data_IF_616484793424
#
_entry.id   IF_616484793424
#
_cell.length_a   1.000
_cell.length_b   1.000
_cell.length_c   1.000
_cell.angle_alpha   90.00
_cell.angle_beta   90.00
_cell.angle_gamma   90.00
#
_symmetry.space_group_name_H-M   'P 1'
#
loop_
_entity.id
_entity.type
_entity.pdbx_description
1 polymer ?
#
# COMPACT_ATOMS: atom_id res chain seq x y z
N UNK A 1 46.67 -35.03 -42.81
CA UNK A 1 45.92 -34.67 -41.30
C UNK A 1 45.89 -33.54 -40.52
N UNK A 2 46.05 -32.40 -40.86
CA UNK A 2 45.69 -31.47 -40.53
C UNK A 2 43.86 -30.38 -40.31
N UNK A 3 43.42 -31.14 -41.12
CA UNK A 3 41.77 -30.91 -41.15
C UNK A 3 40.66 -31.63 -40.24
N UNK A 4 41.58 -33.24 -39.89
CA UNK A 4 40.63 -33.46 -38.78
C UNK A 4 40.83 -32.95 -37.52
N UNK A 5 41.99 -32.58 -36.96
CA UNK A 5 42.45 -32.12 -35.39
C UNK A 5 41.87 -30.90 -35.30
N UNK A 6 41.20 -30.11 -36.35
CA UNK A 6 40.97 -28.49 -36.04
C UNK A 6 39.31 -29.34 -35.77
N UNK A 7 38.31 -30.18 -36.45
CA UNK A 7 37.08 -30.32 -35.66
C UNK A 7 36.83 -30.88 -34.71
N UNK A 8 37.75 -31.57 -34.52
CA UNK A 8 37.47 -32.26 -32.84
C UNK A 8 37.92 -31.11 -31.81
N UNK A 9 38.57 -30.26 -31.59
CA UNK A 9 39.44 -29.08 -31.30
C UNK A 9 38.31 -27.62 -31.03
N UNK A 10 37.29 -27.71 -32.17
CA UNK A 10 36.11 -26.89 -32.32
C UNK A 10 34.84 -27.29 -31.49
N UNK A 11 34.58 -29.19 -31.52
CA UNK A 11 33.28 -29.79 -31.21
C UNK A 11 33.92 -29.49 -29.22
N UNK A 12 35.20 -29.61 -28.84
CA UNK A 12 35.60 -29.43 -27.30
C UNK A 12 35.18 -28.34 -27.20
N UNK A 13 35.56 -27.05 -27.82
CA UNK A 13 35.42 -25.40 -27.58
C UNK A 13 33.38 -25.12 -27.57
N UNK A 14 32.54 -26.00 -27.98
CA UNK A 14 31.33 -25.56 -27.91
C UNK A 14 30.57 -25.92 -26.77
N UNK A 15 31.01 -26.99 -26.45
CA UNK A 15 31.12 -28.13 -25.16
C UNK A 15 31.32 -27.68 -23.75
N UNK A 16 32.21 -26.35 -23.31
CA UNK A 16 32.73 -26.07 -22.46
C UNK A 16 31.99 -24.45 -22.33
N UNK A 17 31.76 -23.92 -23.43
CA UNK A 17 30.90 -22.71 -23.13
C UNK A 17 29.19 -22.91 -22.90
N UNK A 18 28.56 -24.24 -23.10
CA UNK A 18 27.47 -24.33 -22.66
C UNK A 18 27.17 -24.77 -20.99
N UNK A 19 27.92 -24.44 -20.21
CA UNK A 19 27.92 -24.88 -18.82
C UNK A 19 28.11 -23.86 -17.86
N UNK A 20 28.44 -22.81 -18.26
CA UNK A 20 28.22 -21.39 -17.20
C UNK A 20 27.04 -20.71 -17.72
N UNK A 21 26.00 -20.76 -17.63
CA UNK A 21 24.56 -19.64 -17.31
C UNK A 21 23.67 -20.60 -17.75
N UNK A 22 23.72 -21.44 -16.48
CA UNK A 22 22.43 -22.07 -15.52
C UNK A 22 22.66 -21.77 -13.84
N UNK A 23 22.89 -20.46 -13.49
CA UNK A 23 23.19 -19.78 -12.42
C UNK A 23 21.44 -18.82 -12.50
N UNK A 24 20.83 -19.68 -11.54
CA UNK A 24 19.38 -19.16 -11.22
C UNK A 24 18.06 -19.32 -11.98
N UNK A 25 17.73 -20.43 -11.79
CA UNK A 25 16.08 -20.93 -11.77
C UNK A 25 16.14 -22.56 -10.12
N UNK A 26 16.51 -22.26 -9.32
CA UNK A 26 16.14 -22.55 -7.92
C UNK A 26 14.88 -22.63 -7.49
N UNK A 27 13.90 -23.46 -8.24
CA UNK A 27 12.52 -23.61 -7.93
C UNK A 27 12.39 -24.40 -6.41
N UNK A 28 12.82 -23.36 -5.40
CA UNK A 28 12.66 -23.96 -3.99
C UNK A 28 11.14 -23.95 -3.72
N UNK A 29 10.59 -25.31 -4.25
CA UNK A 29 9.17 -25.55 -3.67
C UNK A 29 9.50 -26.27 -2.65
N UNK A 30 9.55 -25.16 -1.16
CA UNK A 30 9.50 -26.20 0.29
C UNK A 30 10.52 -24.79 1.31
N UNK A 31 9.48 -24.25 2.08
CA UNK A 31 9.80 -24.00 3.11
C UNK A 31 10.44 -23.35 3.57
N UNK A 32 11.56 -22.32 3.00
CA UNK A 32 12.80 -21.55 3.14
C UNK A 32 12.20 -20.81 4.08
N UNK A 33 12.31 -20.80 5.43
CA UNK A 33 11.68 -19.01 6.43
C UNK A 33 12.57 -17.93 5.45
N UNK A 34 11.40 -17.19 4.73
CA UNK A 34 11.77 -16.17 4.29
C UNK A 34 12.24 -15.24 5.38
N UNK A 35 13.35 -14.86 5.84
CA UNK A 35 14.03 -13.86 6.57
C UNK A 35 13.16 -12.60 6.76
N UNK A 36 13.08 -12.07 7.54
CA UNK A 36 12.00 -10.97 7.79
C UNK A 36 13.13 -9.66 7.26
N UNK A 37 11.91 -8.84 6.89
CA UNK A 37 12.93 -7.00 6.48
C UNK A 37 13.21 -7.41 7.58
N UNK A 38 14.06 -5.88 7.78
CA UNK A 38 15.21 -5.30 8.91
C UNK A 38 14.13 -4.50 9.61
N UNK A 39 14.29 -4.47 11.28
CA UNK A 39 13.31 -3.95 12.35
C UNK A 39 13.76 -2.39 11.80
N UNK A 40 12.68 -1.59 11.58
CA UNK A 40 12.51 -0.28 12.25
C UNK A 40 11.75 0.74 12.81
N UNK A 41 12.85 1.22 13.94
CA UNK A 41 11.92 1.95 15.41
C UNK A 41 10.57 2.44 14.57
N UNK A 42 9.72 2.08 15.86
CA UNK A 42 8.36 2.62 15.26
C UNK A 42 7.79 3.86 15.12
N UNK A 43 7.52 4.50 14.18
CA UNK A 43 6.89 6.03 14.14
C UNK A 43 5.76 6.43 15.53
N UNK A 44 6.23 7.38 16.11
CA UNK A 44 4.95 8.00 17.18
C UNK A 44 3.70 8.18 16.25
N UNK A 45 3.36 7.72 16.94
CA UNK A 45 1.41 8.12 16.50
C UNK A 45 1.45 9.32 16.06
N UNK A 46 0.68 9.94 15.47
CA UNK A 46 0.37 11.58 14.75
C UNK A 46 -0.50 11.63 13.74
N UNK A 47 -1.44 12.70 13.72
CA UNK A 47 -2.48 12.92 12.82
C UNK A 47 -1.64 12.97 11.18
N UNK A 48 -0.37 13.58 12.01
CA UNK A 48 0.77 13.86 10.00
C UNK A 48 1.53 13.25 10.09
N UNK A 49 1.42 12.09 9.17
CA UNK A 49 3.07 11.80 8.79
C UNK A 49 3.53 11.91 7.65
N UNK A 50 4.82 11.43 7.35
CA UNK A 50 5.54 11.07 6.34
C UNK A 50 6.02 9.80 6.28
N UNK A 51 5.42 8.84 5.42
CA UNK A 51 5.87 7.38 5.13
C UNK A 51 6.22 6.64 3.69
N UNK A 52 6.81 5.64 4.21
CA UNK A 52 7.07 5.25 2.37
C UNK A 52 6.15 4.25 2.35
N UNK A 53 6.04 4.82 0.76
CA UNK A 53 4.37 4.23 0.43
C UNK A 53 5.04 2.97 -0.74
N UNK A 54 4.38 1.93 -1.26
CA UNK A 54 4.70 1.05 -2.34
C UNK A 54 3.11 0.88 -2.96
N UNK A 55 3.07 0.12 -3.91
CA UNK A 55 2.12 0.03 -4.61
C UNK A 55 2.15 -2.00 -4.81
N UNK A 56 1.20 -2.56 -4.41
CA UNK A 56 0.58 -4.23 -4.65
C UNK A 56 -0.47 -3.91 -5.71
N UNK A 57 -0.74 -5.42 -5.80
CA UNK A 57 -1.70 -5.69 -7.00
C UNK A 57 -2.17 -7.19 -7.13
N UNK A 58 -3.21 -7.57 -6.79
CA UNK A 58 -3.97 -8.71 -6.71
C UNK A 58 -3.31 -10.08 -7.69
N UNK A 59 -2.65 -9.58 -9.57
CA UNK A 59 -2.04 -10.06 -9.94
C UNK A 59 -0.62 -10.77 -9.63
N UNK A 60 -0.03 -10.10 -8.36
CA UNK A 60 1.49 -10.60 -7.90
C UNK A 60 1.50 -12.12 -7.77
N UNK A 61 2.26 -12.39 -7.94
CA UNK A 61 2.43 -14.42 -8.10
C UNK A 61 1.99 -14.42 -6.75
N UNK A 62 2.96 -13.87 -5.51
CA UNK A 62 2.94 -13.72 -3.63
C UNK A 62 1.30 -13.66 -3.58
N UNK A 63 0.44 -12.60 -4.07
CA UNK A 63 -0.80 -12.55 -3.65
C UNK A 63 -1.93 -13.96 -4.66
N UNK A 64 -1.20 -14.42 -5.47
CA UNK A 64 -2.75 -15.08 -6.30
C UNK A 64 -3.72 -16.04 -5.66
N UNK A 65 -2.62 -17.02 -4.42
CA UNK A 65 -3.00 -17.72 -3.18
C UNK A 65 -4.60 -16.99 -2.63
N UNK A 66 -4.12 -15.73 -2.31
CA UNK A 66 -5.17 -14.94 -1.77
C UNK A 66 -6.35 -14.39 -2.84
N UNK A 67 -6.14 -14.49 -4.06
CA UNK A 67 -7.00 -13.79 -4.61
C UNK A 67 -7.45 -12.12 -4.76
N UNK A 68 -8.35 -11.51 -4.70
CA UNK A 68 -8.72 -10.62 -4.42
C UNK A 68 -9.66 -10.10 -2.93
N UNK A 69 -9.45 -10.84 -1.92
CA UNK A 69 -9.12 -11.12 -0.80
C UNK A 69 -7.76 -10.56 0.17
N UNK A 70 -8.70 -9.43 1.10
CA UNK A 70 -7.42 -8.94 2.50
C UNK A 70 -7.82 -10.21 3.27
N UNK A 71 -6.76 -9.03 4.36
CA UNK A 71 -6.61 -10.50 5.89
C UNK A 71 -7.61 -10.38 6.93
N UNK A 72 -8.50 -9.60 6.35
CA UNK A 72 -9.88 -9.10 7.29
C UNK A 72 -11.03 -10.36 6.55
N UNK A 73 -10.38 -10.92 5.59
CA UNK A 73 -11.79 -11.91 4.68
C UNK A 73 -12.86 -10.94 3.98
N UNK A 74 -12.31 -9.52 3.53
CA UNK A 74 -13.05 -8.58 2.65
C UNK A 74 -12.91 -9.05 1.10
N UNK A 75 -13.06 -8.16 0.25
CA UNK A 75 -12.68 -7.68 -1.22
C UNK A 75 -11.85 -6.10 -0.65
N UNK A 76 -10.44 -6.65 -2.19
CA UNK A 76 -9.44 -5.59 -1.79
C UNK A 76 -10.10 -4.52 -2.77
N UNK A 77 -9.98 -2.86 -2.61
CA UNK A 77 -10.47 -2.03 -3.28
C UNK A 77 -9.75 -1.53 -3.84
N UNK A 78 -9.51 -0.72 -4.94
CA UNK A 78 -8.52 0.26 -5.70
C UNK A 78 -9.70 1.41 -5.20
N UNK A 79 -8.69 2.51 -4.39
CA UNK A 79 -8.86 4.13 -4.44
C UNK A 79 -9.52 4.67 -5.57
N UNK A 80 -10.85 5.17 -5.08
CA UNK A 80 -11.16 6.04 -6.69
C UNK A 80 -9.61 7.19 -7.29
N UNK A 81 -9.60 7.59 -7.70
CA UNK A 81 -8.51 8.87 -7.83
C UNK A 81 -9.73 10.19 -7.52
N UNK A 82 -8.32 10.69 -6.54
CA UNK A 82 -8.68 12.23 -5.84
C UNK A 82 -9.19 13.24 -6.66
N UNK A 83 -10.57 13.76 -6.42
CA UNK A 83 -10.96 15.00 -7.18
C UNK A 83 -10.23 16.29 -7.73
N UNK A 84 -9.04 15.89 -6.51
CA UNK A 84 -7.99 17.28 -5.87
C UNK A 84 -7.20 16.33 -4.77
N UNK A 85 -6.10 16.78 -5.28
CA UNK A 85 -4.87 17.03 -4.67
C UNK A 85 -5.46 17.66 -3.14
N UNK A 86 -5.12 17.23 -2.06
CA UNK A 86 -5.10 17.58 -0.64
C UNK A 86 -4.80 19.21 -0.85
N UNK A 87 -6.13 19.99 -0.37
CA UNK A 87 -5.31 21.88 -0.18
C UNK A 87 -5.40 21.47 1.47
N UNK A 88 -4.19 21.62 1.86
CA UNK A 88 -3.59 21.76 3.06
C UNK A 88 -4.64 22.87 3.47
N UNK A 89 -6.25 22.20 4.10
CA UNK A 89 -6.66 23.22 4.43
C UNK A 89 -6.65 24.11 5.96
N UNK A 90 -5.79 24.89 5.61
CA UNK A 90 -5.15 25.93 6.62
C UNK A 90 -6.17 27.35 5.85
N UNK A 91 -7.32 26.68 6.31
CA UNK A 91 -8.38 28.28 6.10
C UNK A 91 -8.04 28.83 7.42
N UNK A 92 -7.05 29.83 7.70
CA UNK A 92 -7.30 30.47 8.51
C UNK A 92 -8.45 31.54 8.38
N UNK A 93 -9.40 31.22 10.09
CA UNK A 93 -10.69 31.81 9.58
C UNK A 93 -9.56 33.27 9.98
N UNK A 94 -10.39 34.55 9.59
CA UNK A 94 -9.98 35.52 9.93
C UNK A 94 -10.77 35.67 11.49
N UNK A 95 -9.64 35.73 12.75
CA UNK A 95 -10.19 35.96 13.53
C UNK A 95 -10.83 37.51 13.53
N UNK A 96 -12.15 37.29 14.37
CA UNK A 96 -12.52 38.70 14.21
C UNK A 96 -11.64 39.63 15.23
N UNK A 97 -11.39 40.69 14.72
CA UNK A 97 -10.48 42.45 15.86
C UNK A 97 -11.59 42.19 16.97
N UNK A 98 -10.85 41.43 17.62
CA UNK A 98 -10.67 42.20 19.21
C UNK A 98 -10.66 41.34 20.52
N UNK A 99 -9.44 40.25 20.42
CA UNK A 99 -9.13 39.42 21.52
C UNK A 99 -7.97 39.28 20.86
N UNK A 100 -7.41 39.05 22.19
CA UNK A 100 -5.66 39.10 22.32
C UNK A 100 -5.06 37.25 21.68
N UNK A 101 -4.03 37.30 21.09
CA UNK A 101 -3.24 36.17 20.41
C UNK A 101 -3.22 34.82 20.85
N UNK A 102 -4.11 34.08 21.16
CA UNK A 102 -4.00 32.56 21.37
C UNK A 102 -4.01 32.09 20.13
N UNK A 103 -2.90 31.60 19.39
CA UNK A 103 -2.60 30.79 18.29
C UNK A 103 -3.12 29.39 18.54
N UNK A 104 -4.60 29.61 19.00
CA UNK A 104 -5.46 28.08 18.99
C UNK A 104 -5.00 26.95 17.39
N UNK A 105 -3.89 26.46 17.55
CA UNK A 105 -3.47 25.19 16.47
C UNK A 105 -4.85 25.06 16.24
N UNK A 106 -5.18 24.92 15.07
CA UNK A 106 -6.76 24.25 14.28
C UNK A 106 -6.34 23.13 14.27
N UNK A 107 -6.96 22.38 15.48
CA UNK A 107 -7.35 20.77 15.26
C UNK A 107 -8.00 20.72 14.27
N UNK A 108 -7.36 20.38 13.20
CA UNK A 108 -7.52 19.56 12.30
C UNK A 108 -8.72 18.41 11.99
N UNK A 109 -8.48 17.95 13.61
CA UNK A 109 -10.12 16.91 13.94
C UNK A 109 -10.74 17.40 13.73
N UNK A 110 -11.65 18.66 13.24
CA UNK A 110 -13.09 18.95 13.05
C UNK A 110 -13.60 17.84 11.62
N UNK A 111 -12.73 17.35 10.63
CA UNK A 111 -13.71 17.40 9.01
C UNK A 111 -13.51 15.56 9.70
N UNK A 112 -14.78 14.87 9.98
CA UNK A 112 -14.98 13.58 10.41
C UNK A 112 -14.63 12.87 8.62
N UNK A 113 -13.98 11.67 8.70
CA UNK A 113 -14.43 10.70 8.04
C UNK A 113 -15.43 10.84 7.00
N UNK A 114 -16.77 10.97 7.39
CA UNK A 114 -17.92 10.89 6.30
C UNK A 114 -17.75 12.78 5.44
N UNK A 115 -16.84 13.60 5.66
CA UNK A 115 -16.93 14.73 4.78
C UNK A 115 -16.27 14.46 3.85
N UNK A 116 -15.45 13.63 4.07
CA UNK A 116 -14.63 13.17 2.95
C UNK A 116 -14.95 12.17 1.67
N UNK A 117 -16.07 11.70 1.61
CA UNK A 117 -16.83 10.57 1.21
C UNK A 117 -18.01 11.10 0.88
N UNK A 118 -18.46 12.48 0.79
CA UNK A 118 -19.62 13.14 0.37
C UNK A 118 -19.22 12.89 -1.49
N UNK A 119 -20.31 12.97 -1.71
CA UNK A 119 -20.19 12.62 -3.13
C UNK A 119 -20.09 13.67 -3.96
N UNK A 120 -19.05 13.87 -4.78
CA UNK A 120 -18.41 14.93 -5.66
C UNK A 120 -18.85 14.69 -6.55
N UNK A 121 -19.83 15.74 -7.55
CA UNK A 121 -19.72 16.37 -9.08
C UNK A 121 -18.84 16.12 -9.97
N UNK A 122 -18.85 14.97 -11.03
CA UNK A 122 -17.69 14.92 -11.89
C UNK A 122 -18.25 15.30 -13.12
N UNK A 123 -17.76 15.88 -13.52
CA UNK A 123 -18.27 16.01 -15.64
C UNK A 123 -17.34 14.93 -16.43
N UNK A 124 -18.32 13.74 -16.71
CA UNK A 124 -17.67 12.60 -18.22
C UNK A 124 -17.94 13.19 -18.97
N UNK A 125 -17.76 12.88 -20.12
CA UNK A 125 -17.64 13.42 -21.43
C UNK A 125 -17.83 11.68 -22.05
N UNK A 126 -18.73 11.56 -23.04
CA UNK A 126 -18.79 10.37 -23.61
C UNK A 126 -19.15 10.63 -25.08
N UNK A 127 -18.57 9.86 -25.90
CA UNK A 127 -18.86 10.04 -27.08
C UNK A 127 -20.10 8.90 -27.44
N UNK A 128 -21.38 9.27 -28.42
CA UNK A 128 -22.56 8.44 -27.95
C UNK A 128 -22.97 8.38 -29.56
N UNK A 129 -23.18 7.14 -30.34
CA UNK A 129 -23.64 6.55 -31.49
C UNK A 129 -25.16 7.30 -31.38
N UNK A 130 -25.53 8.38 -32.62
CA UNK A 130 -26.86 8.24 -33.02
C UNK A 130 -27.01 7.77 -34.32
N UNK A 131 -28.58 7.92 -34.50
CA UNK A 131 -29.05 7.77 -36.56
C UNK A 131 -28.18 8.96 -37.07
N UNK A 132 -27.81 10.01 -36.62
CA UNK A 132 -27.43 11.27 -37.39
C UNK A 132 -25.84 11.07 -36.76
N UNK A 133 -24.91 10.74 -36.89
CA UNK A 133 -23.22 9.94 -36.44
C UNK A 133 -23.00 10.34 -35.03
N UNK A 134 -21.49 10.41 -34.68
CA UNK A 134 -21.13 10.36 -33.20
C UNK A 134 -21.36 11.59 -32.60
N UNK A 135 -22.14 11.84 -31.30
CA UNK A 135 -21.86 12.92 -30.80
C UNK A 135 -21.23 13.00 -29.66
N UNK A 136 -20.81 14.29 -29.03
CA UNK A 136 -19.67 14.12 -28.11
C UNK A 136 -20.78 14.64 -26.26
N UNK A 137 -21.15 14.05 -25.42
CA UNK A 137 -22.32 14.25 -24.34
C UNK A 137 -21.62 14.60 -23.57
N UNK A 138 -21.44 15.38 -22.69
CA UNK A 138 -20.74 15.67 -21.12
C UNK A 138 -22.42 15.75 -20.18
N UNK A 139 -21.79 14.75 -19.50
CA UNK A 139 -23.02 14.69 -18.26
C UNK A 139 -22.51 15.08 -16.80
N UNK A 140 -22.93 15.29 -15.47
CA UNK A 140 -22.34 16.02 -14.43
C UNK A 140 -22.93 14.39 -13.66
N UNK A 141 -22.26 13.96 -13.26
CA UNK A 141 -21.93 12.18 -12.33
C UNK A 141 -21.84 12.72 -11.30
N UNK A 142 -22.20 12.41 -9.98
CA UNK A 142 -22.06 12.08 -8.21
C UNK A 142 -21.35 10.78 -8.50
N UNK A 143 -20.47 11.34 -8.04
CA UNK A 143 -18.82 10.26 -7.69
C UNK A 143 -18.88 10.24 -5.92
N UNK A 144 -19.48 8.97 -5.58
CA UNK A 144 -18.53 8.83 -4.47
C UNK A 144 -17.26 8.07 -4.08
N UNK A 145 -16.19 8.77 -3.50
CA UNK A 145 -14.79 8.30 -3.12
C UNK A 145 -15.03 6.93 -2.61
N UNK A 146 -14.36 6.04 -3.52
CA UNK A 146 -13.74 4.63 -2.89
C UNK A 146 -12.89 4.39 -2.18
N UNK A 147 -12.85 4.21 -0.65
CA UNK A 147 -11.85 3.94 0.20
C UNK A 147 -10.95 2.65 -0.67
N UNK A 148 -9.60 2.89 -0.46
CA UNK A 148 -9.14 2.06 -1.19
C UNK A 148 -8.60 0.91 -0.21
N UNK A 149 -7.90 -0.09 -0.13
CA UNK A 149 -7.20 -1.15 0.49
C UNK A 149 -6.11 -0.74 0.89
N UNK A 150 -5.56 -0.81 2.09
CA UNK A 150 -3.76 -0.83 2.38
C UNK A 150 -3.46 -1.64 3.58
N UNK A 151 -2.46 -2.31 2.79
CA UNK A 151 -1.61 -3.50 3.41
C UNK A 151 -0.43 -2.81 4.58
N UNK A 152 -0.51 -3.03 5.43
CA UNK A 152 0.78 -1.99 6.65
C UNK A 152 1.02 -3.47 7.79
N UNK A 153 2.13 -2.85 8.79
CA UNK A 153 2.46 -3.83 9.79
C UNK A 153 1.16 -3.29 11.01
N UNK A 154 0.38 -4.41 11.31
CA UNK A 154 -0.68 -4.03 12.35
C UNK A 154 -0.14 -3.67 13.26
N UNK A 155 0.83 -3.82 14.13
CA UNK A 155 1.48 -3.02 15.56
C UNK A 155 1.50 -1.64 15.11
N UNK A 156 1.65 -1.19 13.74
CA UNK A 156 2.31 0.05 13.56
C UNK A 156 1.20 1.06 13.18
N UNK A 157 0.55 0.41 12.18
CA UNK A 157 -1.08 1.06 12.04
C UNK A 157 -2.17 -0.50 11.95
N UNK A 158 -2.50 -0.64 13.17
CA UNK A 158 -3.74 -1.14 13.42
C UNK A 158 -5.09 -1.27 12.37
N UNK A 159 -5.14 -2.52 12.07
CA UNK A 159 -6.80 -3.18 11.46
C UNK A 159 -7.88 -2.34 11.60
N UNK A 160 -8.03 -1.40 10.43
CA UNK A 160 -9.21 -0.07 10.73
C UNK A 160 -8.68 1.07 10.44
N UNK A 161 -7.44 1.53 10.33
CA UNK A 161 -6.64 2.68 10.33
C UNK A 161 -6.99 3.40 9.22
N UNK A 162 -7.44 4.24 9.18
CA UNK A 162 -8.19 5.02 8.30
C UNK A 162 -6.98 6.38 7.27
N UNK A 163 -6.82 6.83 6.86
CA UNK A 163 -6.03 7.76 6.35
C UNK A 163 -6.28 8.40 4.65
N UNK A 164 -5.43 9.73 4.40
CA UNK A 164 -5.99 10.50 3.06
C UNK A 164 -4.37 10.99 2.98
N UNK A 165 -3.68 10.35 1.90
CA UNK A 165 -2.95 10.68 1.12
C UNK A 165 -3.05 12.41 0.80
N UNK A 166 -2.15 13.15 0.75
CA UNK A 166 -2.07 14.36 0.89
C UNK A 166 -1.47 14.68 -0.59
N UNK A 167 -0.75 14.03 -1.18
CA UNK A 167 -0.76 14.13 -2.40
C UNK A 167 -2.13 14.10 -3.77
N UNK A 168 -3.05 13.19 -3.53
CA UNK A 168 -3.47 12.83 -3.95
C UNK A 168 -5.11 13.09 -3.62
N UNK A 169 -4.78 13.19 -2.63
CA UNK A 169 -6.41 13.39 -1.86
C UNK A 169 -6.94 11.56 -1.71
N UNK A 170 -6.64 10.94 -1.98
CA UNK A 170 -7.18 9.48 -1.92
C UNK A 170 -7.47 8.68 -0.78
N UNK A 171 -8.23 8.10 -0.09
CA UNK A 171 -8.09 7.34 1.08
C UNK A 171 -8.23 6.40 1.19
N UNK A 172 -7.59 5.80 2.01
CA UNK A 172 -7.26 4.27 2.01
C UNK A 172 -7.39 3.55 3.66
N UNK A 173 -8.09 2.46 3.48
CA UNK A 173 -8.09 1.56 5.09
C UNK A 173 -7.23 0.73 5.17
N UNK A 174 -6.42 0.65 6.13
CA UNK A 174 -5.63 -0.47 6.87
C UNK A 174 -6.04 -2.22 6.69
N UNK A 175 -6.86 -2.74 5.85
CA UNK A 175 -7.55 -3.70 6.27
C UNK A 175 -6.49 -4.79 5.26
N UNK A 176 -5.53 -4.87 4.84
CA UNK A 176 -4.36 -5.98 4.96
C UNK A 176 -2.90 -6.05 5.57
N UNK A 177 -2.35 -7.13 5.47
CA UNK A 177 -1.35 -6.88 6.20
C UNK A 177 0.13 -8.03 4.91
N UNK A 178 1.17 -7.69 5.28
CA UNK A 178 1.95 -8.65 4.23
C UNK A 178 3.29 -8.92 4.96
N UNK A 179 3.94 -9.92 5.00
CA UNK A 179 5.47 -10.30 5.50
C UNK A 179 6.44 -9.51 5.18
N UNK A 180 6.78 -8.52 3.66
CA UNK A 180 7.14 -7.66 3.68
C UNK A 180 7.59 -6.01 4.48
N UNK A 181 6.20 -6.24 5.36
CA UNK A 181 5.73 -4.59 6.13
C UNK A 181 6.05 -5.03 7.19
N UNK A 182 6.33 -6.22 8.30
CA UNK A 182 6.09 -6.09 9.13
C UNK A 182 7.79 -5.49 9.96
N UNK A 183 7.61 -4.79 10.66
CA UNK A 183 8.84 -4.67 11.46
C UNK A 183 9.20 -3.06 10.76
N UNK A 184 8.83 -2.63 9.61
CA UNK A 184 9.13 -1.53 8.47
C UNK A 184 8.15 -0.31 8.69
N UNK A 185 7.99 1.17 8.86
CA UNK A 185 7.75 2.31 8.86
C UNK A 185 6.93 2.55 6.84
N UNK A 186 6.63 1.17 6.68
CA UNK A 186 5.93 1.19 5.47
C UNK A 186 4.47 0.70 5.39
N UNK A 187 3.72 1.38 4.31
CA UNK A 187 2.26 0.95 3.86
C UNK A 187 2.33 0.65 2.56
N UNK A 188 1.76 -0.62 2.36
CA UNK A 188 1.65 -0.75 0.68
C UNK A 188 -0.29 -0.40 0.10
N UNK A 189 -0.14 -0.07 -0.71
CA UNK A 189 -1.43 0.31 -1.30
C UNK A 189 -1.84 -0.50 -2.27
N UNK A 190 -3.20 -0.50 -2.39
CA UNK A 190 -3.96 -1.76 -3.25
C UNK A 190 -3.71 -1.13 -5.03
N UNK A 191 -3.82 -1.23 -5.67
CA UNK A 191 -4.07 -1.16 -7.28
C UNK A 191 -4.87 -2.19 -7.80
N UNK A 192 -5.60 -1.24 -8.55
CA UNK A 192 -6.79 -2.09 -9.59
C UNK A 192 -6.10 -3.03 -10.76
N UNK A 193 -4.72 -2.67 -10.82
CA UNK A 193 -3.76 -3.04 -12.17
C UNK A 193 -2.70 -2.67 -12.03
N UNK A 194 -1.53 -3.74 -12.25
CA UNK A 194 -0.42 -3.84 -13.23
C UNK A 194 0.19 -2.39 -13.50
N UNK A 195 -0.48 -1.47 -14.32
CA UNK A 195 -0.21 -0.52 -14.77
C UNK A 195 -0.15 0.90 -13.57
N UNK A 196 -1.20 1.18 -12.99
CA UNK A 196 -1.46 1.81 -11.90
C UNK A 196 -0.59 1.62 -10.81
N UNK A 197 0.15 0.55 -10.16
CA UNK A 197 0.47 0.07 -9.30
C UNK A 197 2.12 0.42 -9.64
N UNK A 198 2.58 0.15 -11.03
CA UNK A 198 3.94 0.71 -11.83
C UNK A 198 4.10 2.32 -11.85
N UNK A 199 3.01 2.73 -12.11
CA UNK A 199 2.79 4.72 -11.71
C UNK A 199 2.89 5.04 -10.70
N UNK A 200 2.63 4.36 -9.41
CA UNK A 200 2.27 4.64 -8.03
C UNK A 200 4.32 4.10 -7.78
N UNK A 201 4.82 3.10 -7.69
CA UNK A 201 6.25 3.07 -7.37
C UNK A 201 6.38 3.16 -5.99
N UNK A 202 7.64 3.23 -5.86
CA UNK A 202 7.94 3.08 -4.07
C UNK A 202 8.04 4.91 -4.17
N UNK A 203 7.58 5.73 -2.72
CA UNK A 203 7.62 7.08 -2.73
C UNK A 203 7.39 7.53 -1.13
N UNK A 204 7.90 8.49 -0.72
CA UNK A 204 8.04 8.91 0.24
C UNK A 204 6.53 10.05 0.16
N UNK A 205 5.42 9.49 0.86
CA UNK A 205 4.41 10.19 0.94
C UNK A 205 3.53 10.79 2.08
N UNK A 206 3.51 11.85 2.37
CA UNK A 206 3.04 12.49 3.26
C UNK A 206 1.16 12.14 3.29
N UNK A 207 0.66 11.61 4.52
CA UNK A 207 -0.40 11.33 5.19
C UNK A 207 -1.04 11.81 6.47
N UNK A 208 -2.28 12.10 6.26
CA UNK A 208 -2.70 12.46 7.29
C UNK A 208 -3.89 11.38 7.86
N UNK A 209 -3.63 11.31 9.35
CA UNK A 209 -4.33 9.74 9.74
C UNK A 209 -6.30 10.80 10.37
N UNK A 210 -7.12 10.10 9.58
CA UNK A 210 -8.69 10.27 9.40
C UNK A 210 -8.89 9.53 10.59
N UNK A 211 -8.42 8.31 11.12
CA UNK A 211 -9.31 7.82 12.60
C UNK A 211 -8.01 6.21 12.40
N UNK A 212 -7.36 6.33 13.82
CA UNK A 212 -6.96 4.79 13.90
C UNK A 212 -7.73 4.11 14.11
N UNK A 213 -6.74 2.85 13.67
CA UNK A 213 -7.33 1.60 13.80
C UNK A 213 -7.27 0.94 15.50
N UNK A 214 -8.03 -0.14 16.08
CA UNK A 214 -8.24 -0.34 17.41
C UNK A 214 -7.32 -1.76 17.05
N UNK A 215 -5.62 -1.38 18.20
CA UNK A 215 -4.77 -2.31 18.29
C UNK A 215 -5.48 -3.89 18.64
N UNK A 216 -6.28 -3.77 20.17
CA UNK A 216 -6.76 -4.71 20.42
C UNK A 216 -7.25 -5.66 19.13
N UNK A 217 -8.15 -4.92 18.23
CA UNK A 217 -8.76 -5.91 17.58
C UNK A 217 -7.88 -6.53 16.15
N UNK A 218 -6.95 -5.93 16.27
CA UNK A 218 -5.88 -6.41 15.37
C UNK A 218 -4.74 -7.48 16.08
N UNK A 219 -4.57 -7.52 17.43
CA UNK A 219 -4.22 -8.47 18.25
C UNK A 219 -4.86 -9.71 18.20
N UNK A 220 -6.48 -9.77 18.46
CA UNK A 220 -7.49 -10.72 18.22
C UNK A 220 -7.27 -11.39 16.87
N UNK A 221 -7.36 -10.73 15.94
CA UNK A 221 -7.30 -11.45 14.54
C UNK A 221 -5.81 -12.05 14.47
N UNK A 222 -5.17 -11.39 14.58
CA UNK A 222 -3.56 -11.89 14.26
C UNK A 222 -3.30 -13.66 15.31
N UNK A 223 -3.54 -13.25 16.81
CA UNK A 223 -3.38 -14.42 17.86
C UNK A 223 -3.82 -15.89 17.24
N UNK A 224 -4.42 -15.86 16.41
CA UNK A 224 -4.99 -17.40 15.78
C UNK A 224 -4.23 -17.27 14.23
N UNK A 225 -3.26 -16.76 14.23
CA UNK A 225 -1.77 -16.62 13.10
C UNK A 225 -1.10 -16.96 13.04
N UNK A 226 -0.22 -17.15 14.65
CA UNK A 226 1.20 -17.00 14.81
C UNK A 226 1.72 -18.00 14.18
N UNK A 227 1.51 -18.79 13.33
CA UNK A 227 2.70 -19.36 12.32
C UNK A 227 3.48 -19.00 11.89
N UNK A 228 3.15 -18.16 11.41
CA UNK A 228 3.93 -16.68 10.44
C UNK A 228 5.04 -15.95 11.45
N UNK A 229 6.43 -16.11 10.71
CA UNK A 229 7.34 -15.26 11.97
C UNK A 229 6.98 -14.09 11.54
N UNK A 230 6.47 -13.30 10.58
CA UNK A 230 5.87 -11.42 10.57
C UNK A 230 4.85 -11.68 11.02
N UNK A 231 4.25 -12.14 11.43
CA UNK A 231 2.75 -11.95 12.18
C UNK A 231 2.86 -12.35 13.82
N UNK A 232 3.81 -13.38 14.29
CA UNK A 232 4.14 -13.42 15.84
C UNK A 232 5.39 -11.76 16.13
N UNK A 233 6.43 -11.11 15.16
CA UNK A 233 6.89 -9.83 14.95
C UNK A 233 5.19 -8.98 15.68
N UNK A 234 4.46 -8.85 14.68
CA UNK A 234 3.23 -7.99 15.11
C UNK A 234 2.67 -7.72 16.28
N UNK A 235 2.30 -9.05 16.85
CA UNK A 235 2.37 -9.59 17.93
C UNK A 235 2.95 -8.99 19.24
N UNK A 236 4.55 -9.23 19.37
CA UNK A 236 5.10 -9.36 20.17
C UNK A 236 4.77 -7.36 20.23
N UNK A 237 5.04 -6.81 19.21
CA UNK A 237 5.40 -5.48 19.63
C UNK A 237 3.52 -5.07 19.78
N UNK A 238 2.29 -5.94 19.24
CA UNK A 238 1.28 -4.68 19.91
C UNK A 238 1.26 -5.46 21.69
N UNK A 239 1.92 -6.40 22.01
CA UNK A 239 1.65 -6.77 23.51
C UNK A 239 3.18 -6.23 24.35
N UNK A 240 4.05 -5.13 23.65
CA UNK A 240 4.53 -4.65 24.52
C UNK A 240 6.19 -4.70 24.16
N UNK A 241 6.19 -6.03 23.54
CA UNK A 241 7.73 -6.86 23.66
C UNK A 241 8.84 -6.45 22.53
N UNK A 242 8.80 -5.12 22.62
CA UNK A 242 9.51 -4.35 21.09
C UNK A 242 10.99 -4.98 20.85
N UNK A 243 11.60 -5.27 22.21
CA UNK A 243 12.90 -5.74 21.87
C UNK A 243 13.05 -7.15 21.30
N UNK A 244 11.78 -8.69 21.98
CA UNK A 244 11.88 -9.38 20.97
C UNK A 244 11.34 -9.49 20.05
N UNK A 245 10.34 -8.69 19.36
CA UNK A 245 9.97 -8.09 17.85
C UNK A 245 11.27 -7.92 16.69
N UNK A 246 12.05 -6.87 17.73
CA UNK A 246 13.25 -6.66 16.90
C UNK A 246 14.25 -7.63 16.49
N UNK A 247 14.50 -8.80 17.68
CA UNK A 247 15.64 -9.55 17.28
C UNK A 247 14.46 -11.09 16.54
N UNK A 248 13.27 -10.78 16.14
CA UNK A 248 13.16 -11.88 15.17
C UNK A 248 13.22 -11.54 13.96
N UNK A 249 14.60 -12.45 13.44
CA UNK A 249 14.23 -12.39 12.08
C UNK A 249 13.87 -13.68 11.34
#
# INVERSE_FOLDING_TARGET
>A
MRRAQLRILLSAALAAIGALLLSSCGTTTTTASRRLPAYEAPMAKSDFQTVRTTAYTHTEADHVQYSNRNALGGRLRAATAGLRRAAYAARALPADSDSASDYRRASLSGASLDSYLTPQKKKVTRWVRTKRGRKKVTTTVLVRPTIGSAAADWSRWPAGTTFRLLSTGQIYKVDDYGWALSGRNTIDLYMGSRGDMNTWGVRSEPIQILRWGAPEASLQVLQGRQGYKHIRRMVLQLEGQHATAAALE
#
